data_IF_487390313108
#
_entry.id   IF_487390313108
#
_cell.length_a   1.000
_cell.length_b   1.000
_cell.length_c   1.000
_cell.angle_alpha   90.00
_cell.angle_beta   90.00
_cell.angle_gamma   90.00
#
_symmetry.space_group_name_H-M   'P 1'
#
loop_
_entity.id
_entity.type
_entity.pdbx_description
1 polymer ?
#
# COMPACT_ATOMS: atom_id res chain seq x y z
N UNK A 1 5.07 -14.38 7.58
CA UNK A 1 6.07 -15.06 6.34
C UNK A 1 6.33 -16.49 5.58
N UNK A 2 5.30 -16.97 4.95
CA UNK A 2 6.42 -18.03 4.56
C UNK A 2 7.61 -18.19 3.73
N UNK A 3 8.25 -19.14 4.70
CA UNK A 3 9.98 -19.58 4.29
C UNK A 3 9.94 -19.59 2.71
N UNK A 4 9.30 -20.16 2.04
CA UNK A 4 8.96 -20.22 0.42
C UNK A 4 9.30 -18.92 -0.01
N UNK A 5 8.39 -18.49 -0.13
CA UNK A 5 7.85 -16.84 -0.41
C UNK A 5 9.37 -16.44 -0.03
N UNK A 6 9.65 -16.32 1.20
CA UNK A 6 11.00 -15.64 1.21
C UNK A 6 12.30 -15.90 0.36
N UNK A 7 12.28 -17.39 0.05
CA UNK A 7 13.29 -17.39 -1.01
C UNK A 7 13.24 -17.12 -2.62
N UNK A 8 12.09 -17.70 -2.98
CA UNK A 8 11.25 -17.54 -3.83
C UNK A 8 10.82 -15.90 -4.74
N UNK A 9 10.61 -15.07 -3.88
CA UNK A 9 9.46 -13.93 -4.18
C UNK A 9 10.29 -12.88 -4.74
N UNK A 10 11.47 -12.75 -4.62
CA UNK A 10 12.27 -11.86 -5.25
C UNK A 10 12.29 -10.06 -4.98
N UNK A 11 11.53 -9.23 -5.73
CA UNK A 11 10.85 -8.35 -5.88
C UNK A 11 9.82 -7.77 -5.15
N UNK A 12 8.70 -8.85 -5.28
CA UNK A 12 7.66 -8.69 -4.33
C UNK A 12 8.13 -9.03 -2.62
N UNK A 13 9.04 -9.75 -2.51
CA UNK A 13 9.63 -10.44 -1.16
C UNK A 13 9.90 -9.04 -0.58
N UNK A 14 10.86 -8.67 -1.27
CA UNK A 14 11.53 -6.62 -0.70
C UNK A 14 10.20 -5.92 -0.55
N UNK A 15 9.30 -5.83 -1.04
CA UNK A 15 7.81 -5.31 -1.16
C UNK A 15 6.82 -5.49 0.02
N UNK A 16 7.04 -5.87 0.50
CA UNK A 16 5.88 -6.97 1.18
C UNK A 16 6.97 -6.63 2.77
N UNK A 17 8.50 -6.66 2.82
CA UNK A 17 8.81 -6.39 3.94
C UNK A 17 9.08 -5.21 4.29
N UNK A 18 9.65 -4.00 3.34
CA UNK A 18 9.27 -2.47 3.34
C UNK A 18 8.00 -2.14 3.47
N UNK A 19 6.31 -2.99 3.51
CA UNK A 19 5.41 -2.45 3.15
C UNK A 19 5.06 -1.71 5.15
N UNK A 20 5.20 -0.67 4.99
CA UNK A 20 4.41 0.03 6.35
C UNK A 20 3.07 0.79 5.80
N UNK A 21 2.21 -0.31 6.26
CA UNK A 21 0.78 0.43 6.65
C UNK A 21 0.24 1.35 8.13
N UNK A 22 -0.01 2.49 7.97
CA UNK A 22 -0.28 2.85 9.24
C UNK A 22 -1.58 2.75 9.53
N UNK A 23 -2.16 3.79 10.52
CA UNK A 23 -3.70 3.49 10.66
C UNK A 23 -3.83 4.86 10.40
N UNK A 24 -2.88 5.94 10.47
CA UNK A 24 -3.56 7.13 9.29
C UNK A 24 -3.83 7.04 8.20
N UNK A 25 -3.00 5.99 7.33
CA UNK A 25 -2.87 5.67 5.95
C UNK A 25 -4.63 5.00 6.16
N UNK A 26 -4.90 4.20 6.80
CA UNK A 26 -6.27 3.35 6.85
C UNK A 26 -7.30 4.24 6.46
N UNK A 27 -7.18 5.31 7.81
CA UNK A 27 -8.49 5.95 8.18
C UNK A 27 -8.36 6.94 6.89
N UNK A 28 -7.23 7.80 5.60
CA UNK A 28 -7.76 8.54 4.74
C UNK A 28 -8.47 7.98 4.21
N UNK A 29 -8.01 6.37 3.49
CA UNK A 29 -8.82 5.94 2.52
C UNK A 29 -10.32 5.52 2.81
N UNK A 30 -9.94 5.19 4.07
CA UNK A 30 -11.61 4.64 4.58
C UNK A 30 -12.70 6.20 4.51
N UNK A 31 -11.87 7.48 5.44
CA UNK A 31 -12.89 8.45 4.90
C UNK A 31 -12.85 8.97 3.32
N UNK A 32 -11.97 8.63 2.42
CA UNK A 32 -12.62 8.93 0.79
C UNK A 32 -13.60 8.18 0.29
N UNK A 33 -13.92 6.72 0.76
CA UNK A 33 -14.74 5.67 0.35
C UNK A 33 -16.48 6.56 1.07
N UNK A 34 -15.98 6.51 2.63
CA UNK A 34 -17.17 7.04 2.74
C UNK A 34 -17.81 8.72 2.51
N UNK A 35 -17.32 9.44 2.44
CA UNK A 35 -17.33 10.80 2.10
C UNK A 35 -17.68 10.97 0.71
N UNK A 36 -16.87 10.29 -0.13
CA UNK A 36 -17.16 10.65 -1.55
C UNK A 36 -17.94 9.43 -2.91
N UNK A 37 -18.44 8.83 -1.72
CA UNK A 37 -19.24 7.62 -2.17
C UNK A 37 -18.67 6.56 -3.32
N UNK A 38 -17.09 6.72 -3.85
CA UNK A 38 -16.30 6.54 -4.23
C UNK A 38 -15.64 4.61 -4.02
N UNK A 39 -15.94 4.18 -5.12
CA UNK A 39 -15.76 2.18 -5.02
C UNK A 39 -14.17 2.40 -4.44
N UNK A 40 -13.94 1.54 -3.56
CA UNK A 40 -12.22 1.22 -3.29
C UNK A 40 -11.51 1.36 -4.02
N UNK A 41 -11.44 1.03 -5.12
CA UNK A 41 -10.60 0.96 -6.07
C UNK A 41 -10.36 2.77 -6.37
N UNK A 42 -11.12 3.63 -6.48
CA UNK A 42 -10.47 4.90 -6.38
C UNK A 42 -10.17 5.68 -5.38
N UNK A 43 -10.70 5.26 -4.35
CA UNK A 43 -9.89 5.69 -2.83
C UNK A 43 -8.64 5.40 -3.03
N UNK A 44 -8.48 3.75 -3.39
CA UNK A 44 -7.24 3.59 -3.26
C UNK A 44 -5.93 3.69 -4.06
N UNK A 45 -6.90 4.66 -5.20
CA UNK A 45 -6.03 4.83 -6.54
C UNK A 45 -5.30 6.69 -5.93
N UNK A 46 -6.69 7.20 -5.32
CA UNK A 46 -6.43 8.90 -5.33
C UNK A 46 -5.40 8.71 -4.14
N UNK A 47 -5.06 7.79 -2.98
CA UNK A 47 -4.38 7.60 -1.73
C UNK A 47 -2.86 7.30 -2.84
N UNK A 48 -2.78 6.47 -3.60
CA UNK A 48 -1.68 6.28 -4.19
C UNK A 48 -0.71 7.16 -5.13
N UNK A 49 -1.55 7.98 -5.95
CA UNK A 49 -1.02 9.47 -6.28
C UNK A 49 -0.96 10.57 -5.50
N UNK A 50 -1.14 10.47 -4.16
CA UNK A 50 -0.89 11.48 -3.47
C UNK A 50 0.22 11.07 -2.32
N UNK A 51 0.68 9.62 -1.84
CA UNK A 51 1.51 9.35 -1.52
C UNK A 51 2.60 8.78 -1.57
N UNK A 52 2.98 9.07 -2.51
CA UNK A 52 3.88 8.69 -3.41
C UNK A 52 5.24 8.73 -2.72
N UNK A 53 5.41 9.55 -1.93
CA UNK A 53 6.71 9.49 -0.84
C UNK A 53 6.43 8.32 0.23
N UNK A 54 5.42 7.63 0.44
CA UNK A 54 4.73 7.04 1.47
C UNK A 54 5.11 5.50 1.30
N UNK A 55 4.67 5.28 -0.45
CA UNK A 55 4.79 3.66 -0.73
C UNK A 55 6.08 3.92 -1.74
N UNK A 56 6.62 4.67 -3.27
CA UNK A 56 7.67 4.65 -3.43
C UNK A 56 9.08 4.11 -2.62
N UNK A 57 9.37 4.36 -1.83
CA UNK A 57 10.08 3.42 -0.98
C UNK A 57 9.74 2.15 -0.59
N UNK A 58 8.92 1.09 -0.53
CA UNK A 58 8.51 0.48 -0.12
C UNK A 58 8.89 -1.06 -1.96
N UNK A 59 9.18 -0.06 -2.99
CA UNK A 59 9.30 -0.68 -4.34
C UNK A 59 10.80 -1.07 -4.03
N UNK A 60 10.87 -1.97 -4.25
CA UNK A 60 12.37 -3.23 -4.70
C UNK A 60 13.37 -2.33 -5.57
N UNK A 61 14.14 -2.34 -5.35
CA UNK A 61 15.54 -1.83 -6.18
C UNK A 61 16.16 -2.54 -7.31
#
# INVERSE_FOLDING_TARGET
>A
MNKTFAGTGGGTYDFIKNFKWTNTDQNEVADTVGSDKLGLDKAAKQWTDSRAGVWKPWLPR
#
